data_IF_269691073780
#
_entry.id   IF_269691073780
#
_cell.length_a   1.000
_cell.length_b   1.000
_cell.length_c   1.000
_cell.angle_alpha   90.00
_cell.angle_beta   90.00
_cell.angle_gamma   90.00
#
_symmetry.space_group_name_H-M   'P 1'
#
loop_
_entity.id
_entity.type
_entity.pdbx_description
1 polymer ?
#
# COMPACT_ATOMS: atom_id res chain seq x y z
N UNK A 1 -0.56 21.15 14.98
CA UNK A 1 0.79 21.42 15.40
C UNK A 1 0.80 22.75 14.54
N UNK A 2 0.09 23.48 13.76
CA UNK A 2 0.01 24.74 13.05
C UNK A 2 -0.71 25.45 13.96
N UNK A 3 -2.14 24.85 14.17
CA UNK A 3 -2.61 26.08 15.35
C UNK A 3 -2.20 26.73 16.64
N UNK A 4 -0.98 25.36 16.93
CA UNK A 4 -0.51 26.08 18.33
C UNK A 4 0.96 26.93 17.86
N UNK A 5 1.30 26.44 16.28
CA UNK A 5 2.94 27.46 16.08
C UNK A 5 2.26 28.99 16.13
N UNK A 6 1.01 28.67 15.68
CA UNK A 6 0.49 30.07 14.78
C UNK A 6 0.28 30.86 16.26
N UNK A 7 -0.50 30.60 17.37
CA UNK A 7 -0.76 30.92 18.55
C UNK A 7 0.84 31.56 19.12
N UNK A 8 1.42 30.96 19.26
CA UNK A 8 2.86 31.35 19.12
C UNK A 8 4.35 32.14 18.68
N UNK A 9 3.41 32.92 17.95
CA UNK A 9 4.07 34.21 16.67
C UNK A 9 4.49 33.28 15.53
N UNK A 10 4.75 32.25 15.33
CA UNK A 10 5.03 31.28 13.85
C UNK A 10 4.34 31.91 12.77
N UNK A 11 4.52 32.44 11.75
CA UNK A 11 3.77 33.20 10.29
C UNK A 11 3.05 32.07 9.89
N UNK A 12 4.12 31.27 9.50
CA UNK A 12 4.30 30.07 8.54
C UNK A 12 4.27 28.97 9.15
N UNK A 13 3.80 27.68 8.01
CA UNK A 13 3.90 26.60 8.84
C UNK A 13 3.58 25.57 7.48
N UNK A 14 4.97 24.49 6.75
CA UNK A 14 4.67 23.37 6.25
C UNK A 14 5.06 22.20 7.08
N UNK A 15 4.16 21.30 6.80
CA UNK A 15 3.85 19.60 7.51
C UNK A 15 4.96 18.92 6.11
N UNK A 16 5.21 17.59 6.48
CA UNK A 16 5.54 17.35 5.53
C UNK A 16 6.44 15.57 5.34
N UNK A 17 6.67 14.95 4.80
CA UNK A 17 7.39 13.66 4.43
C UNK A 17 8.80 13.36 3.76
N UNK A 18 9.48 12.17 4.11
CA UNK A 18 10.58 12.38 3.86
C UNK A 18 10.02 10.67 2.85
N UNK A 19 10.09 10.16 1.95
CA UNK A 19 9.61 8.92 1.40
C UNK A 19 10.87 8.22 0.84
N UNK A 20 11.97 8.35 1.81
CA UNK A 20 13.09 7.83 1.41
C UNK A 20 13.80 7.12 2.69
N UNK A 21 14.80 5.90 2.64
CA UNK A 21 16.26 5.99 3.80
C UNK A 21 16.86 7.26 3.71
N UNK A 22 17.46 7.26 4.85
CA UNK A 22 18.93 8.30 5.42
C UNK A 22 19.84 8.22 4.16
N UNK A 23 20.04 6.72 3.64
CA UNK A 23 21.21 6.20 2.87
C UNK A 23 20.97 7.79 1.05
N UNK A 24 19.56 7.56 1.18
CA UNK A 24 19.03 7.91 -0.30
C UNK A 24 18.94 9.66 0.09
N UNK A 25 19.44 10.09 0.70
CA UNK A 25 19.24 11.51 0.88
C UNK A 25 19.71 12.55 0.67
N UNK A 26 19.34 13.17 -0.34
CA UNK A 26 20.42 14.12 -1.00
C UNK A 26 21.00 13.88 -2.36
N UNK A 27 20.17 12.34 -3.03
CA UNK A 27 20.19 11.76 -3.87
C UNK A 27 18.69 12.84 -5.06
N UNK A 28 19.22 12.41 -6.30
CA UNK A 28 17.88 12.00 -7.59
C UNK A 28 16.84 11.23 -7.30
N UNK A 29 16.90 10.26 -6.38
CA UNK A 29 16.14 9.59 -5.68
C UNK A 29 15.13 10.08 -4.34
N UNK A 30 15.80 11.22 -4.00
CA UNK A 30 15.01 11.40 -2.49
C UNK A 30 14.12 12.02 -2.93
N UNK A 31 12.97 12.29 -2.61
CA UNK A 31 11.97 13.06 -2.33
C UNK A 31 11.01 13.70 -1.10
N UNK A 32 10.67 14.95 -1.62
CA UNK A 32 10.23 15.34 0.18
C UNK A 32 8.99 15.68 -0.60
N UNK A 33 7.80 15.59 -0.02
CA UNK A 33 6.39 16.09 0.30
C UNK A 33 6.26 17.18 1.14
N UNK A 34 5.60 18.50 0.92
CA UNK A 34 5.20 19.22 1.84
C UNK A 34 3.79 19.67 1.58
N UNK A 35 2.85 19.89 2.99
CA UNK A 35 1.61 20.61 3.05
C UNK A 35 1.55 21.42 3.69
N UNK A 36 0.74 22.74 3.72
CA UNK A 36 0.16 23.84 4.38
C UNK A 36 0.77 24.84 3.77
N UNK A 37 -0.12 25.67 4.27
CA UNK A 37 0.97 27.75 3.60
C UNK A 37 -0.12 27.49 2.13
N UNK A 38 0.53 28.70 1.03
CA UNK A 38 0.35 29.13 -0.13
C UNK A 38 1.12 28.20 -1.07
N UNK A 39 1.13 28.02 -2.05
CA UNK A 39 1.88 27.95 -3.26
C UNK A 39 3.01 28.72 -2.82
N UNK A 40 2.84 30.27 -3.07
CA UNK A 40 4.06 31.02 -2.81
C UNK A 40 4.87 31.00 -1.79
N UNK A 41 4.44 30.54 -0.44
CA UNK A 41 5.55 30.12 0.63
C UNK A 41 5.98 28.66 0.27
N UNK A 42 5.30 27.54 0.23
CA UNK A 42 6.38 26.45 -0.80
C UNK A 42 7.48 27.15 -1.58
N UNK A 43 6.96 27.95 -2.48
CA UNK A 43 7.95 28.18 -3.66
C UNK A 43 9.54 28.83 -3.11
N UNK A 44 9.46 29.20 -2.27
CA UNK A 44 10.39 29.62 -0.93
C UNK A 44 11.28 29.12 -0.46
N UNK A 45 10.76 28.28 -0.04
CA UNK A 45 11.07 26.84 1.15
C UNK A 45 11.84 25.70 -0.08
N UNK A 46 11.01 25.62 -1.19
CA UNK A 46 11.42 24.02 -1.79
C UNK A 46 12.93 24.40 -2.34
N UNK A 47 13.09 26.18 -2.87
CA UNK A 47 14.72 26.17 -3.13
C UNK A 47 15.96 25.84 -1.86
N UNK A 48 15.34 26.31 -1.04
CA UNK A 48 16.07 26.28 0.35
C UNK A 48 16.59 24.70 0.52
N UNK A 49 15.34 23.81 0.15
CA UNK A 49 15.63 22.02 0.76
C UNK A 49 15.83 21.27 -0.39
N UNK A 50 15.78 22.30 -1.86
CA UNK A 50 16.55 21.35 -2.91
C UNK A 50 17.87 20.54 -2.85
N UNK A 51 18.77 20.92 -2.13
CA UNK A 51 19.95 20.07 -1.61
C UNK A 51 19.79 18.91 -0.86
N UNK A 52 18.52 18.15 -0.38
CA UNK A 52 17.83 17.12 0.08
C UNK A 52 17.25 16.44 -0.85
N UNK A 53 16.89 16.69 -1.89
CA UNK A 53 15.92 15.90 -2.73
C UNK A 53 15.12 16.92 -3.42
N UNK A 54 14.14 16.48 -4.55
CA UNK A 54 13.11 16.85 -5.00
C UNK A 54 11.74 17.30 -4.20
N UNK A 55 11.38 18.27 -4.02
CA UNK A 55 10.67 19.16 -3.37
C UNK A 55 9.30 19.33 -3.84
N UNK A 56 8.09 18.41 -3.27
CA UNK A 56 6.50 18.59 -4.33
C UNK A 56 5.45 19.20 -3.10
N UNK A 57 4.90 19.99 -3.44
CA UNK A 57 3.74 20.68 -3.22
C UNK A 57 2.32 19.59 -2.60
N UNK A 58 1.57 19.22 -2.13
CA UNK A 58 0.36 18.74 -1.88
C UNK A 58 -0.90 19.54 -1.97
N UNK A 59 -0.79 20.38 -0.84
CA UNK A 59 -1.91 21.36 -0.37
C UNK A 59 -1.95 22.31 0.53
N UNK A 60 -2.40 23.00 0.44
CA UNK A 60 -2.62 24.00 1.81
C UNK A 60 -3.26 23.49 3.14
N UNK A 61 -3.93 22.31 3.20
CA UNK A 61 -4.21 21.17 4.40
C UNK A 61 -2.62 20.84 4.09
N UNK A 62 -2.21 21.44 5.88
CA UNK A 62 -1.37 21.40 7.09
C UNK A 62 -1.14 19.71 7.03
N UNK A 63 -2.14 19.08 6.83
CA UNK A 63 -2.33 17.43 7.28
C UNK A 63 -1.82 16.38 5.96
N UNK A 64 -2.04 17.36 4.82
CA UNK A 64 -2.27 16.27 3.95
C UNK A 64 -0.93 15.42 3.35
N UNK A 65 0.16 16.18 3.76
CA UNK A 65 1.64 15.45 3.01
C UNK A 65 1.16 14.35 4.16
N UNK A 66 1.47 14.65 5.29
CA UNK A 66 1.49 13.48 6.81
C UNK A 66 0.61 12.34 6.35
N UNK A 67 -0.83 12.99 5.79
CA UNK A 67 -1.33 11.72 5.70
C UNK A 67 -1.37 10.91 4.20
N UNK A 68 -0.60 11.18 3.00
CA UNK A 68 -0.15 10.23 2.18
C UNK A 68 1.07 9.76 2.79
N UNK A 69 1.49 9.89 3.43
CA UNK A 69 2.82 9.16 3.92
C UNK A 69 2.18 8.48 4.65
N UNK A 70 1.04 8.33 5.96
CA UNK A 70 0.62 7.31 6.32
C UNK A 70 -0.23 6.09 5.58
N UNK A 71 -0.41 6.90 4.50
CA UNK A 71 -1.34 6.02 3.38
C UNK A 71 0.10 5.21 2.55
N UNK A 72 1.04 5.65 2.45
CA UNK A 72 1.84 4.87 1.82
C UNK A 72 2.46 4.11 2.09
N UNK A 73 2.87 4.18 3.32
CA UNK A 73 3.54 3.48 4.71
C UNK A 73 2.69 2.45 5.08
N UNK A 74 1.40 2.20 5.35
CA UNK A 74 -0.31 1.26 5.34
C UNK A 74 -0.14 0.11 4.36
N UNK A 75 0.18 0.82 3.05
CA UNK A 75 0.41 0.11 2.00
C UNK A 75 1.47 -0.98 2.16
N UNK A 76 2.96 -0.35 2.30
CA UNK A 76 3.90 -0.87 2.02
C UNK A 76 4.03 -1.61 3.23
N UNK A 77 3.33 -1.99 4.30
CA UNK A 77 3.96 -2.66 5.59
C UNK A 77 2.64 -3.92 5.35
N UNK A 78 0.93 -3.73 4.60
CA UNK A 78 0.78 -4.70 4.10
C UNK A 78 1.42 -5.49 3.19
N UNK A 79 1.78 -5.02 1.68
CA UNK A 79 3.53 -5.75 1.20
C UNK A 79 4.34 -6.70 1.64
N UNK A 80 4.67 -5.90 2.58
CA UNK A 80 6.02 -6.56 3.58
C UNK A 80 4.47 -7.96 4.27
N UNK A 81 3.95 -7.55 4.44
CA UNK A 81 3.08 -8.66 5.47
C UNK A 81 2.86 -9.98 4.70
N UNK A 82 2.47 -9.36 3.86
CA UNK A 82 2.42 -10.11 2.27
C UNK A 82 3.12 -11.05 1.72
N UNK A 83 4.76 -10.75 1.88
CA UNK A 83 5.49 -11.43 1.22
C UNK A 83 6.48 -12.07 2.61
N UNK A 84 6.36 -11.74 3.77
CA UNK A 84 6.63 -12.41 4.49
C UNK A 84 5.97 -13.87 5.00
N UNK A 85 4.65 -13.91 4.45
CA UNK A 85 3.90 -15.40 4.54
C UNK A 85 4.38 -16.10 3.38
N UNK A 86 4.38 -15.35 2.03
CA UNK A 86 4.93 -16.35 0.96
C UNK A 86 6.46 -17.01 0.75
N UNK A 87 7.45 -16.36 1.26
CA UNK A 87 8.53 -16.72 2.06
C UNK A 87 8.04 -17.67 3.12
N UNK A 88 7.44 -17.84 3.89
CA UNK A 88 6.70 -18.78 4.54
C UNK A 88 6.75 -20.17 4.01
N UNK A 89 5.38 -19.64 3.34
CA UNK A 89 4.98 -20.85 2.55
C UNK A 89 6.39 -21.93 1.67
N UNK A 90 6.97 -20.56 0.93
CA UNK A 90 8.01 -21.09 0.24
C UNK A 90 9.23 -22.20 1.18
N UNK A 91 9.02 -21.92 2.10
CA UNK A 91 10.27 -22.51 3.06
C UNK A 91 9.83 -24.21 3.14
N UNK A 92 8.35 -23.98 2.73
CA UNK A 92 8.05 -25.63 2.90
C UNK A 92 7.84 -26.61 1.62
N UNK A 93 8.60 -26.17 0.51
CA UNK A 93 8.66 -26.73 -0.29
C UNK A 93 9.63 -27.88 0.22
N UNK A 94 9.53 -28.89 -0.37
CA UNK A 94 10.52 -30.43 -0.09
C UNK A 94 11.76 -30.67 -0.21
N UNK A 95 13.02 -30.38 0.14
CA UNK A 95 14.19 -30.71 -0.18
C UNK A 95 14.38 -31.87 -1.65
N UNK A 96 15.23 -31.55 -2.28
CA UNK A 96 15.54 -32.58 -3.37
C UNK A 96 16.59 -33.14 -3.67
N UNK A 97 17.51 -33.94 -3.72
CA UNK A 97 18.78 -34.40 -4.13
C UNK A 97 19.51 -33.80 -2.50
N UNK A 98 20.73 -33.59 -2.15
CA UNK A 98 21.59 -33.13 -1.31
C UNK A 98 21.23 -32.37 -0.07
N UNK A 99 19.81 -32.50 -0.09
CA UNK A 99 18.99 -32.21 1.20
C UNK A 99 19.62 -31.10 2.10
N UNK A 100 19.73 -30.09 1.23
CA UNK A 100 19.10 -28.33 1.66
C UNK A 100 18.30 -28.12 1.34
N UNK A 101 17.68 -27.33 2.22
CA UNK A 101 16.58 -26.37 2.01
C UNK A 101 16.89 -25.55 0.71
N UNK A 102 14.99 -25.72 0.44
CA UNK A 102 15.16 -25.03 -0.59
C UNK A 102 15.68 -23.33 -0.99
N UNK A 103 16.08 -22.80 -1.42
CA UNK A 103 16.07 -21.26 -1.44
C UNK A 103 14.68 -20.39 -1.81
N UNK A 104 14.90 -19.62 -0.73
CA UNK A 104 13.25 -18.80 -0.67
C UNK A 104 13.85 -17.61 -1.71
N UNK A 105 14.92 -16.77 -1.77
CA UNK A 105 15.42 -15.89 -2.79
C UNK A 105 15.01 -16.23 -4.06
N UNK A 106 15.54 -17.40 -4.47
CA UNK A 106 15.52 -17.58 -6.24
C UNK A 106 13.54 -17.45 -6.34
N UNK A 107 12.38 -18.27 -5.83
CA UNK A 107 11.22 -18.02 -5.76
C UNK A 107 10.74 -16.97 -5.89
N UNK A 108 11.22 -16.30 -4.98
CA UNK A 108 10.77 -14.66 -4.66
C UNK A 108 11.71 -13.62 -5.95
N UNK A 109 12.31 -13.94 -6.46
CA UNK A 109 12.28 -13.33 -7.64
C UNK A 109 12.09 -13.41 -8.90
N UNK A 110 12.15 -14.91 -9.26
CA UNK A 110 11.77 -15.53 -10.25
C UNK A 110 9.58 -15.16 -10.21
N UNK A 111 9.27 -15.31 -9.71
CA UNK A 111 7.98 -15.52 -9.61
C UNK A 111 7.07 -14.44 -8.87
N UNK A 112 6.93 -13.80 -6.82
CA UNK A 112 6.29 -13.45 -6.43
C UNK A 112 6.70 -11.35 -7.27
N UNK A 113 7.95 -11.35 -6.96
CA UNK A 113 7.99 -9.80 -7.26
C UNK A 113 7.77 -9.62 -8.86
N UNK A 114 7.86 -10.70 -9.63
CA UNK A 114 7.05 -9.69 -10.91
C UNK A 114 5.48 -9.76 -10.92
N UNK A 115 4.95 -10.86 -10.47
CA UNK A 115 3.59 -10.73 -10.14
C UNK A 115 3.10 -9.80 -9.48
N UNK A 116 3.73 -9.21 -8.20
CA UNK A 116 3.08 -7.80 -7.28
C UNK A 116 3.65 -6.57 -8.73
N UNK A 117 4.36 -6.68 -9.02
CA UNK A 117 5.17 -5.46 -10.01
C UNK A 117 3.53 -5.69 -11.40
N UNK A 118 3.91 -6.92 -11.72
CA UNK A 118 2.35 -6.54 -12.47
C UNK A 118 1.00 -6.24 -12.19
N UNK A 119 0.72 -6.15 -10.80
CA UNK A 119 -0.35 -5.85 -9.96
C UNK A 119 -0.32 -4.36 -9.22
N UNK A 120 0.72 -3.90 -9.15
CA UNK A 120 0.86 -2.65 -8.48
C UNK A 120 0.23 -1.52 -9.60
N UNK A 121 0.07 -1.64 -10.78
CA UNK A 121 -0.84 -0.81 -11.15
C UNK A 121 -2.36 -0.65 -10.98
N UNK A 122 -2.71 -1.84 -10.50
CA UNK A 122 -3.85 -2.39 -10.16
C UNK A 122 -4.74 -1.30 -9.12
N UNK A 123 -4.07 -0.83 -8.24
CA UNK A 123 -4.10 0.01 -7.08
C UNK A 123 -4.82 1.09 -7.52
N UNK A 124 -4.10 1.92 -8.63
CA UNK A 124 -4.73 3.09 -9.68
C UNK A 124 -6.16 2.90 -10.17
N UNK A 125 -6.20 2.02 -10.39
CA UNK A 125 -7.88 1.56 -11.19
C UNK A 125 -8.73 1.51 -9.72
N UNK A 126 -8.62 0.69 -9.13
CA UNK A 126 -9.24 0.43 -7.75
C UNK A 126 -9.39 1.87 -6.98
N UNK A 127 -8.78 2.74 -6.88
CA UNK A 127 -8.85 4.07 -6.33
C UNK A 127 -9.66 4.89 -7.31
N UNK A 128 -9.39 4.91 -8.61
CA UNK A 128 -10.74 5.64 -9.73
C UNK A 128 -11.96 5.16 -9.14
N UNK A 129 -12.00 3.63 -9.33
CA UNK A 129 -13.21 3.01 -8.91
C UNK A 129 -14.18 3.55 -7.69
N UNK A 130 -12.95 3.63 -6.86
CA UNK A 130 -13.55 4.12 -5.14
C UNK A 130 -14.21 5.23 -5.42
N UNK A 131 -12.83 6.39 -5.85
CA UNK A 131 -14.05 7.95 -6.35
C UNK A 131 -14.56 7.93 -6.88
N UNK A 132 -15.13 7.46 -7.96
CA UNK A 132 -16.08 7.04 -8.78
C UNK A 132 -17.34 6.56 -8.03
N UNK A 133 -16.99 6.20 -6.93
CA UNK A 133 -18.27 4.87 -6.67
C UNK A 133 -18.56 3.62 -7.87
N UNK A 134 -17.70 3.24 -8.53
CA UNK A 134 -18.20 2.47 -9.62
C UNK A 134 -18.43 0.68 -8.85
N UNK A 135 -18.81 0.43 -8.08
CA UNK A 135 -18.73 -0.91 -7.36
C UNK A 135 -18.45 -1.54 -8.28
N UNK A 136 -19.16 -1.66 -9.51
CA UNK A 136 -19.25 -2.97 -10.14
C UNK A 136 -18.33 -2.60 -11.54
N UNK A 137 -17.14 -2.10 -11.19
CA UNK A 137 -16.09 -2.06 -11.77
C UNK A 137 -14.75 -3.24 -11.24
N UNK A 138 -14.93 -4.33 -11.79
CA UNK A 138 -14.31 -5.80 -11.72
C UNK A 138 -13.26 -5.91 -12.82
N UNK A 139 -12.92 -5.23 -13.52
CA UNK A 139 -12.20 -5.62 -14.25
C UNK A 139 -11.48 -6.68 -15.00
N UNK A 140 -12.89 -7.54 -15.17
CA UNK A 140 -12.47 -8.89 -15.64
C UNK A 140 -12.32 -9.91 -14.41
N UNK A 141 -12.56 -9.69 -13.22
CA UNK A 141 -11.84 -10.48 -12.46
C UNK A 141 -12.97 -9.96 -10.72
N UNK A 142 -14.58 -10.44 -11.45
CA UNK A 142 -15.20 -10.25 -10.17
C UNK A 142 -15.30 -11.08 -8.59
N UNK A 143 -15.86 -10.76 -7.69
CA UNK A 143 -15.57 -10.41 -6.33
C UNK A 143 -15.75 -12.22 -6.43
N UNK A 144 -16.79 -12.43 -7.01
CA UNK A 144 -17.22 -14.28 -6.67
C UNK A 144 -16.35 -14.97 -6.86
N UNK A 145 -15.32 -15.00 -8.34
CA UNK A 145 -14.13 -15.61 -8.95
C UNK A 145 -12.92 -15.40 -8.14
N UNK A 146 -12.90 -14.50 -7.43
CA UNK A 146 -11.68 -13.95 -6.51
C UNK A 146 -11.94 -14.56 -5.30
N UNK A 147 -12.99 -14.85 -4.59
CA UNK A 147 -13.14 -15.46 -3.37
C UNK A 147 -12.97 -16.65 -3.52
N UNK A 148 -13.61 -17.44 -4.81
CA UNK A 148 -13.04 -18.93 -4.67
C UNK A 148 -11.52 -19.36 -5.13
N UNK A 149 -10.71 -18.59 -5.90
CA UNK A 149 -9.15 -18.16 -5.94
C UNK A 149 -8.95 -18.46 -4.30
N UNK A 150 -9.21 -17.48 -3.62
CA UNK A 150 -8.69 -17.09 -2.43
C UNK A 150 -8.94 -18.24 -1.54
N UNK A 151 -10.10 -18.94 -1.45
CA UNK A 151 -10.31 -20.56 -0.60
C UNK A 151 -9.17 -21.30 -1.16
N UNK A 152 -8.92 -21.39 -1.85
CA UNK A 152 -8.25 -22.51 -2.83
C UNK A 152 -6.25 -21.84 -2.40
N UNK A 153 -6.11 -20.87 -2.26
CA UNK A 153 -5.13 -20.32 -1.52
C UNK A 153 -5.22 -20.94 0.12
N UNK A 154 -6.12 -20.46 0.91
CA UNK A 154 -6.41 -20.35 1.95
C UNK A 154 -6.31 -22.07 2.33
N UNK A 155 -6.88 -23.13 1.47
CA UNK A 155 -6.60 -24.24 1.66
C UNK A 155 -5.23 -24.79 1.36
N UNK A 156 -4.48 -24.36 0.34
CA UNK A 156 -3.19 -24.92 0.31
C UNK A 156 -1.93 -24.63 1.50
N UNK A 157 -2.16 -23.39 2.09
CA UNK A 157 -1.66 -22.84 3.29
C UNK A 157 -2.04 -23.83 4.47
N UNK A 158 -3.43 -24.34 4.77
CA UNK A 158 -3.52 -25.24 5.69
C UNK A 158 -3.07 -26.60 5.20
N UNK A 159 -2.26 -26.72 4.35
CA UNK A 159 -1.93 -28.41 3.86
C UNK A 159 -0.80 -28.20 3.64
N UNK A 160 0.13 -26.98 4.06
CA UNK A 160 1.44 -27.07 4.24
C UNK A 160 1.56 -26.31 5.71
N UNK A 161 0.79 -26.26 6.41
CA UNK A 161 0.82 -26.21 7.56
C UNK A 161 0.93 -24.47 7.83
N UNK A 162 1.26 -23.84 7.17
CA UNK A 162 0.77 -22.19 7.17
C UNK A 162 -0.11 -21.73 7.74
N UNK A 163 0.53 -20.42 8.84
CA UNK A 163 -0.94 -20.07 9.03
C UNK A 163 -2.00 -18.65 7.71
N UNK A 164 -2.89 -19.19 8.25
CA UNK A 164 -4.02 -18.32 7.21
C UNK A 164 -4.53 -16.87 7.98
N UNK A 165 -3.71 -16.24 9.35
CA UNK A 165 -4.26 -15.16 10.13
C UNK A 165 -4.32 -14.13 8.85
N UNK A 166 -2.69 -13.91 8.61
CA UNK A 166 -2.46 -13.02 7.60
C UNK A 166 -3.12 -12.52 6.42
N UNK A 167 -4.03 -13.65 5.87
CA UNK A 167 -5.42 -12.88 4.90
C UNK A 167 -6.53 -12.87 5.18
N UNK A 168 -7.25 -13.01 6.18
CA UNK A 168 -8.18 -13.24 6.79
C UNK A 168 -8.99 -11.97 7.05
N UNK A 169 -8.62 -10.31 7.43
CA UNK A 169 -8.85 -9.36 6.75
C UNK A 169 -9.63 -9.71 5.38
N UNK A 170 -8.52 -9.86 4.05
CA UNK A 170 -9.03 -10.15 2.49
C UNK A 170 -10.19 -11.08 2.42
N UNK A 171 -9.73 -11.91 2.91
CA UNK A 171 -11.21 -13.06 3.03
C UNK A 171 -12.37 -12.78 3.26
N UNK A 172 -12.28 -11.75 4.35
CA UNK A 172 -13.90 -11.27 5.92
C UNK A 172 -14.25 -10.34 4.39
N UNK A 173 -13.15 -9.31 4.12
CA UNK A 173 -13.51 -8.23 3.04
C UNK A 173 -14.36 -8.91 1.74
N UNK A 174 -13.69 -9.76 1.12
CA UNK A 174 -14.72 -10.46 -0.12
C UNK A 174 -15.79 -11.23 0.34
N UNK A 175 -15.82 -11.61 1.03
CA UNK A 175 -17.23 -12.22 1.83
C UNK A 175 -18.40 -11.25 1.73
N UNK A 176 -18.13 -10.27 2.44
CA UNK A 176 -18.85 -8.75 2.67
C UNK A 176 -18.74 -8.07 1.36
N UNK A 177 -18.32 -7.85 0.73
CA UNK A 177 -18.31 -7.35 -0.85
C UNK A 177 -19.22 -8.16 -1.76
N UNK A 178 -19.23 -9.41 -1.75
CA UNK A 178 -20.10 -10.82 -2.20
C UNK A 178 -21.46 -10.43 -1.75
N UNK A 179 -21.36 -10.27 -0.27
CA UNK A 179 -22.82 -10.15 0.37
C UNK A 179 -23.64 -8.94 -0.22
N UNK A 180 -22.84 -7.51 0.24
CA UNK A 180 -23.67 -6.23 -0.46
C UNK A 180 -23.43 -5.98 -1.49
N UNK A 181 -22.82 -5.87 -2.19
CA UNK A 181 -22.90 -5.91 -3.67
C UNK A 181 -22.95 -6.68 -4.75
N UNK A 182 -23.11 -7.91 -4.39
CA UNK A 182 -22.81 -9.14 -5.24
C UNK A 182 -22.24 -9.53 -5.95
N UNK A 183 -22.49 -10.73 -6.77
CA UNK A 183 -21.26 -11.87 -7.27
C UNK A 183 -20.24 -11.08 -8.44
N UNK A 184 -20.69 -9.90 -9.15
CA UNK A 184 -19.93 -9.24 -10.46
C UNK A 184 -19.44 -7.73 -9.48
N UNK A 185 -19.42 -8.15 -8.39
CA UNK A 185 -18.88 -6.65 -7.66
C UNK A 185 -16.93 -6.66 -8.01
N UNK A 186 -16.60 -5.46 -7.97
CA UNK A 186 -15.26 -5.07 -8.01
C UNK A 186 -14.72 -4.84 -6.22
N UNK A 187 -13.31 -4.60 -6.02
CA UNK A 187 -12.97 -4.51 -5.12
C UNK A 187 -12.74 -3.26 -4.26
N UNK A 188 -13.40 -2.23 -5.06
CA UNK A 188 -13.31 -1.45 -4.23
C UNK A 188 -14.26 -0.37 -3.34
N UNK A 189 -15.29 -1.29 -3.34
CA UNK A 189 -16.28 -1.60 -1.69
C UNK A 189 -15.31 -2.06 -0.72
N UNK A 190 -14.59 -2.29 -0.41
CA UNK A 190 -13.82 -2.88 0.56
C UNK A 190 -13.07 -1.83 1.15
N UNK A 191 -12.71 -0.92 0.52
CA UNK A 191 -12.23 0.63 0.80
C UNK A 191 -12.91 1.14 2.19
N UNK A 192 -14.23 1.50 1.53
CA UNK A 192 -15.39 1.95 2.62
C UNK A 192 -15.76 0.70 3.61
N UNK A 193 -15.71 -0.74 3.91
CA UNK A 193 -15.80 -1.17 4.88
C UNK A 193 -14.75 -1.00 6.00
N UNK A 194 -13.66 -0.81 5.60
CA UNK A 194 -12.42 -0.27 6.35
C UNK A 194 -12.22 0.87 7.17
N UNK A 195 -13.33 1.61 7.17
CA UNK A 195 -13.70 3.01 7.53
C UNK A 195 -14.14 2.75 9.26
N UNK A 196 -13.94 3.39 10.06
CA UNK A 196 -14.45 3.23 11.75
C UNK A 196 -15.39 4.38 11.44
N UNK A 197 -16.70 4.20 12.45
CA UNK A 197 -17.51 4.94 12.68
C UNK A 197 -17.47 5.70 13.95
#
# INVERSE_FOLDING_TARGET
MEAWLKAHGIAEYLDGAIMVTPELVGTEHSSIWLSGETEAVFSRVSGIMSPLGKVHYVAEDPGAACLWDIAALAAMDGMLTGGLLAMNLLKRQRAVGDGKSPSVENPIRKIVIPLLSSFLPFLGDIAAALDDEDWGRNFGNPVLMQLKGFETILEGLRQEKVSTEGLRLFHDLLLRTKREKGDDAGLAPMGIYMLEE
#
